data_IF_973697220754
#
_entry.id   IF_973697220754
#
_cell.length_a   1.000
_cell.length_b   1.000
_cell.length_c   1.000
_cell.angle_alpha   90.00
_cell.angle_beta   90.00
_cell.angle_gamma   90.00
#
_symmetry.space_group_name_H-M   'P 1'
#
loop_
_entity.id
_entity.type
_entity.pdbx_description
1 polymer ?
#
# COMPACT_ATOMS: atom_id res chain seq x y z
N UNK A 1 -89.80 -14.84 16.33
CA UNK A 1 -89.22 -15.83 16.06
C UNK A 1 -88.24 -15.32 15.06
N UNK A 2 -86.68 -15.78 15.15
CA UNK A 2 -85.64 -15.63 14.41
C UNK A 2 -85.73 -15.61 13.17
N UNK A 3 -85.11 -15.11 11.96
CA UNK A 3 -83.49 -15.24 11.84
C UNK A 3 -82.65 -14.24 10.87
N UNK A 4 -81.77 -13.81 10.88
CA UNK A 4 -80.87 -13.07 9.88
C UNK A 4 -80.00 -13.78 8.73
N UNK A 5 -80.33 -13.34 7.31
CA UNK A 5 -79.35 -12.91 6.29
C UNK A 5 -79.49 -11.86 5.67
N UNK A 6 -78.19 -11.20 5.39
CA UNK A 6 -76.83 -10.92 4.85
C UNK A 6 -77.37 -11.03 3.31
N UNK A 7 -76.78 -9.75 3.10
CA UNK A 7 -75.78 -9.50 1.90
C UNK A 7 -76.58 -8.99 0.63
N UNK A 8 -76.57 -8.11 -0.27
CA UNK A 8 -75.91 -7.67 -1.78
C UNK A 8 -77.28 -7.05 -2.46
N UNK A 9 -77.60 -6.08 -2.87
CA UNK A 9 -77.86 -5.48 -4.14
C UNK A 9 -78.84 -4.54 -4.27
N UNK A 10 -77.54 -3.22 -5.02
CA UNK A 10 -78.23 -1.79 -5.72
C UNK A 10 -78.31 -1.00 -5.20
N UNK A 11 -77.38 -0.34 -5.66
CA UNK A 11 -77.91 1.04 -6.36
C UNK A 11 -76.38 1.51 -6.80
N UNK A 12 -75.63 1.53 -8.16
CA UNK A 12 -74.95 2.03 -8.82
C UNK A 12 -76.01 3.82 -9.11
N UNK A 13 -75.60 4.49 -8.47
CA UNK A 13 -75.77 5.97 -9.65
C UNK A 13 -74.57 6.76 -9.27
N UNK A 14 -74.02 6.75 -10.56
CA UNK A 14 -73.17 7.94 -10.74
C UNK A 14 -72.66 9.15 -10.33
N UNK A 15 -71.63 8.89 -9.76
CA UNK A 15 -70.73 10.15 -9.50
C UNK A 15 -70.12 10.79 -10.97
N UNK A 16 -70.42 11.76 -11.09
CA UNK A 16 -69.77 12.26 -12.96
C UNK A 16 -67.98 12.63 -12.55
N UNK A 17 -67.60 12.32 -13.70
CA UNK A 17 -66.13 12.53 -13.80
C UNK A 17 -65.35 14.10 -13.84
N UNK A 18 -65.44 14.49 -12.47
CA UNK A 18 -65.20 16.01 -12.24
C UNK A 18 -63.83 16.03 -12.21
N UNK A 19 -62.60 16.17 -12.42
CA UNK A 19 -61.05 16.77 -12.19
C UNK A 19 -60.74 16.50 -11.14
N UNK A 20 -60.33 14.95 -10.71
CA UNK A 20 -59.50 14.94 -10.16
C UNK A 20 -57.98 14.97 -10.99
N UNK A 21 -57.08 16.35 -11.16
CA UNK A 21 -56.31 15.85 -11.79
C UNK A 21 -55.50 15.73 -10.86
N UNK A 22 -55.08 14.37 -11.33
CA UNK A 22 -54.07 13.68 -11.06
C UNK A 22 -52.33 14.14 -11.03
N UNK A 23 -52.14 15.04 -9.96
CA UNK A 23 -50.95 16.07 -9.93
C UNK A 23 -50.10 14.60 -10.12
N UNK A 24 -49.77 14.33 -11.26
CA UNK A 24 -48.41 13.62 -11.83
C UNK A 24 -47.55 14.50 -11.18
N UNK A 25 -46.82 14.69 -9.83
CA UNK A 25 -45.98 15.18 -9.58
C UNK A 25 -44.63 14.22 -9.22
N UNK A 26 -44.14 14.60 -10.50
CA UNK A 26 -42.78 13.86 -10.72
C UNK A 26 -42.17 13.69 -9.44
N UNK A 27 -41.24 13.06 -9.39
CA UNK A 27 -41.00 12.90 -7.77
C UNK A 27 -39.56 14.00 -7.79
N UNK A 28 -38.77 14.74 -8.72
CA UNK A 28 -38.42 15.95 -8.67
C UNK A 28 -39.20 17.41 -8.55
N UNK A 29 -40.27 17.50 -8.79
CA UNK A 29 -41.26 18.62 -8.58
C UNK A 29 -41.73 18.39 -7.07
N UNK A 30 -42.14 17.23 -6.35
CA UNK A 30 -41.80 17.42 -5.03
C UNK A 30 -40.60 18.05 -4.00
N UNK A 31 -39.35 17.69 -5.00
CA UNK A 31 -37.98 17.80 -4.46
C UNK A 31 -37.92 19.28 -4.47
N UNK A 32 -38.02 20.31 -5.64
CA UNK A 32 -37.84 21.26 -6.21
C UNK A 32 -39.05 22.12 -4.94
N UNK A 33 -39.78 22.22 -4.55
CA UNK A 33 -40.80 22.48 -3.81
C UNK A 33 -40.27 22.33 -2.25
N UNK A 34 -39.42 21.19 -1.79
CA UNK A 34 -38.80 21.07 -0.46
C UNK A 34 -37.58 22.17 -0.45
N UNK A 35 -36.93 22.24 -1.59
CA UNK A 35 -35.89 23.09 -1.41
C UNK A 35 -35.89 24.53 -0.92
N UNK A 36 -37.13 25.42 -2.08
CA UNK A 36 -37.66 26.35 -1.41
C UNK A 36 -37.86 26.68 0.01
N UNK A 37 -38.75 25.16 0.42
CA UNK A 37 -39.52 25.46 2.25
C UNK A 37 -37.93 25.20 2.98
N UNK A 38 -36.90 24.67 2.43
CA UNK A 38 -35.77 24.64 2.75
C UNK A 38 -35.09 26.18 3.04
N UNK A 39 -35.16 27.08 2.18
CA UNK A 39 -34.84 28.09 2.07
C UNK A 39 -33.02 28.14 1.35
N UNK A 40 -32.80 26.67 0.82
CA UNK A 40 -31.91 26.72 0.06
C UNK A 40 -31.87 27.35 -1.36
N UNK A 41 -32.50 27.53 -1.68
CA UNK A 41 -32.33 28.45 -3.29
C UNK A 41 -33.06 27.90 -4.39
N UNK A 42 -33.01 28.48 -5.55
CA UNK A 42 -34.09 28.02 -6.57
C UNK A 42 -31.89 27.92 -7.91
N UNK A 43 -31.55 27.52 -7.09
CA UNK A 43 -30.27 27.30 -8.19
C UNK A 43 -30.67 26.36 -9.56
N UNK A 44 -29.93 26.82 -10.75
CA UNK A 44 -30.29 25.98 -11.80
C UNK A 44 -29.88 24.47 -11.95
N UNK A 45 -28.04 24.79 -11.23
CA UNK A 45 -27.67 23.49 -11.07
C UNK A 45 -27.81 22.71 -10.25
N UNK A 46 -28.92 22.86 -8.89
CA UNK A 46 -29.62 22.20 -7.92
C UNK A 46 -30.64 21.66 -8.56
N UNK A 47 -31.49 22.31 -9.11
CA UNK A 47 -32.80 21.65 -9.74
C UNK A 47 -32.44 20.60 -10.67
N UNK A 48 -31.52 20.91 -11.94
CA UNK A 48 -31.00 19.83 -12.74
C UNK A 48 -30.31 18.54 -11.52
N UNK A 49 -29.66 18.74 -11.12
CA UNK A 49 -29.01 17.36 -10.13
C UNK A 49 -30.53 16.54 -9.56
N UNK A 50 -31.43 17.34 -9.09
CA UNK A 50 -32.63 16.65 -8.36
C UNK A 50 -33.68 16.34 -9.69
N UNK A 51 -33.50 16.81 -10.87
CA UNK A 51 -34.23 16.00 -12.11
C UNK A 51 -33.64 15.12 -13.03
N UNK A 52 -32.70 15.19 -12.91
CA UNK A 52 -31.49 13.65 -13.09
C UNK A 52 -31.32 12.69 -12.54
N UNK A 53 -31.86 13.01 -11.49
CA UNK A 53 -31.23 11.85 -10.19
C UNK A 53 -32.71 11.49 -9.11
N UNK A 54 -33.70 11.68 -9.21
CA UNK A 54 -34.97 11.30 -8.90
C UNK A 54 -34.59 10.58 -6.95
N UNK A 55 -33.95 9.74 -7.54
CA UNK A 55 -34.01 8.11 -6.64
C UNK A 55 -33.10 8.72 -5.21
N UNK A 56 -31.96 9.87 -5.69
CA UNK A 56 -31.16 10.63 -4.82
C UNK A 56 -31.42 12.25 -4.22
N UNK A 57 -33.07 12.52 -3.94
CA UNK A 57 -33.70 13.45 -4.15
C UNK A 57 -33.07 14.06 -2.52
N UNK A 58 -33.45 13.17 -1.56
CA UNK A 58 -33.06 13.32 -0.50
C UNK A 58 -31.89 13.95 0.07
N UNK A 59 -30.70 12.59 -0.50
CA UNK A 59 -29.73 12.79 -0.18
C UNK A 59 -28.41 14.31 -1.04
N UNK A 60 -29.05 14.46 -1.76
CA UNK A 60 -29.10 15.67 -2.40
C UNK A 60 -29.22 17.05 -1.86
N UNK A 61 -30.47 16.61 -1.15
CA UNK A 61 -31.28 18.25 -0.25
C UNK A 61 -30.27 17.77 1.00
N UNK A 62 -29.99 17.04 1.33
CA UNK A 62 -29.10 17.01 2.77
C UNK A 62 -27.49 17.78 2.57
N UNK A 63 -26.69 17.13 1.12
CA UNK A 63 -25.85 17.99 0.49
C UNK A 63 -25.96 19.45 0.08
N UNK A 64 -27.10 20.28 -0.43
CA UNK A 64 -27.25 21.11 -0.64
C UNK A 64 -27.56 21.86 0.65
N UNK A 65 -27.85 21.42 1.83
CA UNK A 65 -28.23 21.72 3.39
C UNK A 65 -26.69 22.25 3.89
N UNK A 66 -25.94 20.85 4.16
CA UNK A 66 -24.45 21.26 4.74
C UNK A 66 -23.46 21.94 3.75
N UNK A 67 -23.53 22.11 2.02
CA UNK A 67 -22.62 22.79 1.21
C UNK A 67 -23.16 24.33 1.85
N UNK A 68 -24.90 25.10 1.75
CA UNK A 68 -24.79 26.47 2.33
C UNK A 68 -24.17 26.61 3.74
N UNK A 69 -24.76 25.53 4.47
CA UNK A 69 -24.23 25.99 5.95
C UNK A 69 -22.53 25.77 5.80
N UNK A 70 -22.01 25.76 4.99
CA UNK A 70 -20.31 25.53 5.22
C UNK A 70 -20.08 27.10 4.46
N UNK A 71 -20.55 27.58 3.75
CA UNK A 71 -20.96 28.49 2.82
C UNK A 71 -20.31 27.90 1.89
N UNK A 72 -20.21 27.17 0.87
CA UNK A 72 -19.57 26.67 -0.10
C UNK A 72 -20.08 26.72 -1.13
N UNK A 73 -20.06 26.94 -2.34
CA UNK A 73 -20.61 27.43 -3.73
C UNK A 73 -20.90 25.77 -4.42
N UNK A 74 -21.94 25.78 -5.03
CA UNK A 74 -22.03 25.00 -6.08
C UNK A 74 -21.78 25.67 -7.48
N UNK A 75 -20.30 24.87 -7.85
CA UNK A 75 -19.63 25.25 -9.08
C UNK A 75 -20.10 24.75 -10.12
N UNK A 76 -20.09 24.38 -11.38
CA UNK A 76 -20.21 23.55 -12.48
C UNK A 76 -19.02 22.57 -12.28
N UNK A 77 -18.20 22.50 -11.71
CA UNK A 77 -16.91 21.69 -11.54
C UNK A 77 -17.51 20.67 -10.48
N UNK A 78 -18.14 21.54 -9.23
CA UNK A 78 -19.00 20.71 -8.03
C UNK A 78 -19.91 19.84 -8.19
N UNK A 79 -21.11 20.98 -8.98
CA UNK A 79 -22.30 19.91 -9.74
C UNK A 79 -21.75 18.76 -10.73
N UNK A 80 -20.89 18.96 -11.66
CA UNK A 80 -20.53 17.44 -12.07
C UNK A 80 -19.96 16.49 -11.28
N UNK A 81 -19.07 16.78 -9.94
CA UNK A 81 -18.10 15.83 -9.23
C UNK A 81 -19.51 15.32 -8.54
N UNK A 82 -20.29 16.34 -8.23
CA UNK A 82 -21.81 15.09 -7.39
C UNK A 82 -22.84 14.07 -8.31
N UNK A 83 -22.37 14.80 -10.08
CA UNK A 83 -23.68 13.97 -10.74
C UNK A 83 -22.42 12.64 -11.04
N UNK A 84 -21.20 12.50 -11.04
CA UNK A 84 -20.60 11.71 -11.47
C UNK A 84 -20.59 10.32 -10.25
N UNK A 85 -20.57 11.01 -8.63
CA UNK A 85 -20.82 10.16 -7.30
C UNK A 85 -22.07 10.09 -7.46
N UNK A 86 -23.22 10.09 -7.49
CA UNK A 86 -24.42 10.25 -7.07
C UNK A 86 -24.80 9.12 -5.78
N UNK A 87 -24.05 8.35 -5.73
CA UNK A 87 -24.36 7.19 -5.23
C UNK A 87 -23.77 7.60 -3.56
N UNK A 88 -22.39 7.51 -3.89
CA UNK A 88 -21.64 8.24 -2.55
C UNK A 88 -22.09 9.77 -2.26
N UNK A 89 -23.13 10.45 -2.11
CA UNK A 89 -23.71 11.79 -1.63
C UNK A 89 -24.29 11.51 -0.12
N UNK A 90 -24.44 10.77 0.22
CA UNK A 90 -24.77 10.72 1.84
C UNK A 90 -23.48 9.87 2.80
N UNK A 91 -22.54 9.49 2.21
CA UNK A 91 -20.99 9.84 2.66
C UNK A 91 -20.03 11.08 2.85
N UNK A 92 -20.65 11.75 1.78
CA UNK A 92 -20.28 12.70 1.62
C UNK A 92 -20.55 13.86 2.27
N UNK A 93 -21.78 13.71 2.69
CA UNK A 93 -22.48 14.78 3.88
C UNK A 93 -22.25 13.77 4.71
N UNK A 94 -21.67 12.60 5.29
CA UNK A 94 -20.88 12.59 6.77
C UNK A 94 -19.46 13.16 6.70
N UNK A 95 -18.92 13.08 6.15
CA UNK A 95 -17.87 13.95 5.75
C UNK A 95 -17.74 15.45 6.00
N UNK A 96 -18.36 15.95 5.65
CA UNK A 96 -18.65 17.10 5.75
C UNK A 96 -19.43 17.81 6.93
N UNK A 97 -20.18 16.75 7.72
CA UNK A 97 -20.60 17.07 8.94
C UNK A 97 -19.22 16.91 10.40
N UNK A 98 -18.61 15.87 9.90
CA UNK A 98 -17.49 15.30 10.47
C UNK A 98 -16.68 16.36 10.94
N UNK A 99 -16.08 17.21 9.73
CA UNK A 99 -15.14 18.21 9.21
C UNK A 99 -15.88 19.37 10.31
N UNK A 100 -17.29 19.90 10.32
CA UNK A 100 -17.82 21.03 10.97
C UNK A 100 -17.92 20.50 12.43
N UNK A 101 -18.29 19.55 13.00
CA UNK A 101 -18.22 18.88 14.13
C UNK A 101 -16.97 18.66 15.10
N UNK A 102 -16.10 18.28 14.19
CA UNK A 102 -15.00 17.29 14.73
C UNK A 102 -13.38 17.93 14.39
N UNK A 103 -13.26 18.71 13.45
CA UNK A 103 -12.21 19.02 13.18
C UNK A 103 -12.10 20.74 12.55
N UNK A 104 -10.92 20.78 13.27
CA UNK A 104 -10.55 22.50 12.92
C UNK A 104 -10.07 22.90 11.88
N UNK A 105 -10.85 22.79 10.56
CA UNK A 105 -10.84 23.59 9.46
C UNK A 105 -11.47 23.78 8.73
N UNK A 106 -10.94 25.18 8.36
CA UNK A 106 -12.06 26.17 7.12
C UNK A 106 -12.19 24.98 5.93
N UNK A 107 -13.72 24.12 6.39
CA UNK A 107 -14.34 22.82 4.87
C UNK A 107 -13.67 23.58 3.66
N UNK A 108 -13.65 25.35 3.70
CA UNK A 108 -13.65 26.04 2.44
C UNK A 108 -12.15 25.71 1.62
N UNK A 109 -11.06 25.17 2.45
CA UNK A 109 -10.04 25.37 2.00
C UNK A 109 -9.53 23.68 1.66
N UNK A 110 -10.62 22.57 1.69
CA UNK A 110 -10.50 21.57 1.40
C UNK A 110 -10.43 21.39 -0.42
N UNK A 111 -9.71 20.52 -0.81
CA UNK A 111 -10.28 20.02 -2.22
C UNK A 111 -11.69 19.17 -2.04
N UNK A 112 -12.60 19.33 -2.83
CA UNK A 112 -14.24 18.73 -2.94
C UNK A 112 -13.66 17.47 -3.83
N UNK A 113 -12.86 17.43 -4.81
CA UNK A 113 -12.25 15.58 -5.31
C UNK A 113 -11.94 14.89 -3.88
N UNK A 114 -11.39 15.10 -3.60
CA UNK A 114 -10.41 14.53 -2.20
C UNK A 114 -11.67 14.08 -1.28
N UNK A 115 -12.59 14.46 -0.75
CA UNK A 115 -13.69 14.48 -0.13
C UNK A 115 -14.69 13.41 -0.70
N UNK A 116 -14.75 13.58 -1.91
CA UNK A 116 -15.55 12.27 -2.63
C UNK A 116 -15.18 11.22 -2.72
N UNK A 117 -13.04 11.30 -3.43
CA UNK A 117 -12.70 10.16 -3.20
C UNK A 117 -12.75 9.64 -1.95
N UNK A 118 -12.63 10.52 -0.84
CA UNK A 118 -12.25 9.55 0.59
C UNK A 118 -14.21 8.95 1.12
N UNK A 119 -15.18 9.45 -0.02
CA UNK A 119 -16.44 9.37 0.74
C UNK A 119 -16.69 7.68 0.50
N UNK A 120 -16.18 7.08 -0.05
CA UNK A 120 -16.25 5.09 0.00
C UNK A 120 -16.16 4.60 1.78
N UNK A 121 -15.13 5.46 2.06
CA UNK A 121 -14.30 5.02 3.14
C UNK A 121 -14.66 5.72 4.66
N UNK A 122 -15.81 6.95 4.66
CA UNK A 122 -16.50 8.10 5.44
C UNK A 122 -16.45 7.34 6.81
N UNK A 123 -16.73 6.17 7.12
CA UNK A 123 -16.64 5.77 8.38
C UNK A 123 -14.89 5.57 9.30
N UNK A 124 -14.07 4.71 8.09
CA UNK A 124 -12.93 4.58 8.21
C UNK A 124 -12.34 6.06 8.67
N UNK A 125 -12.54 6.89 7.88
CA UNK A 125 -12.16 8.56 8.22
C UNK A 125 -12.69 8.99 9.60
N UNK A 126 -14.00 9.00 9.85
CA UNK A 126 -14.10 9.40 11.15
C UNK A 126 -14.37 8.26 12.45
N UNK A 127 -13.56 7.61 12.02
CA UNK A 127 -12.86 6.54 13.45
C UNK A 127 -11.79 7.21 13.51
N UNK A 128 -10.54 7.34 12.51
CA UNK A 128 -9.26 7.71 12.72
C UNK A 128 -9.29 9.13 13.07
N UNK A 129 -10.24 10.10 12.85
CA UNK A 129 -10.46 11.51 13.35
C UNK A 129 -11.10 11.25 14.53
N UNK A 130 -11.73 10.16 15.50
CA UNK A 130 -12.02 10.25 16.77
C UNK A 130 -10.84 9.76 17.73
N UNK A 131 -10.27 8.83 16.95
CA UNK A 131 -9.20 8.23 18.04
C UNK A 131 -8.19 9.25 17.77
N UNK A 132 -7.74 10.26 16.61
CA UNK A 132 -6.68 10.86 17.14
C UNK A 132 -7.22 12.45 17.87
N UNK A 133 -8.56 12.33 17.60
CA UNK A 133 -9.14 14.13 18.43
C UNK A 133 -8.77 13.22 20.09
N UNK A 134 -8.76 11.68 20.44
CA UNK A 134 -9.14 11.60 21.92
C UNK A 134 -7.43 11.61 22.31
N UNK A 135 -6.59 11.72 21.29
CA UNK A 135 -4.84 11.80 21.69
C UNK A 135 -4.27 13.30 21.36
N UNK A 136 -5.36 14.09 21.34
CA UNK A 136 -4.76 15.44 20.75
C UNK A 136 -3.89 15.94 19.40
N UNK A 137 -3.91 14.72 18.69
CA UNK A 137 -3.42 14.93 17.58
C UNK A 137 -3.67 15.21 16.45
N UNK A 138 -5.20 15.43 16.59
CA UNK A 138 -5.69 16.33 14.78
C UNK A 138 -5.24 17.15 14.29
N UNK A 139 -4.62 17.78 13.70
CA UNK A 139 -4.15 19.02 13.09
C UNK A 139 -4.72 18.81 11.58
N UNK A 140 -4.88 20.22 10.73
CA UNK A 140 -4.96 20.16 9.09
C UNK A 140 -4.46 19.18 8.54
N UNK A 141 -2.79 19.06 8.44
CA UNK A 141 -2.22 18.52 7.69
C UNK A 141 -2.34 16.67 7.52
N UNK A 142 -2.64 15.87 9.25
CA UNK A 142 -3.28 15.09 9.60
C UNK A 142 -4.37 14.61 8.79
N UNK A 143 -5.45 15.70 8.70
CA UNK A 143 -6.71 15.18 8.23
C UNK A 143 -6.82 15.12 6.75
N UNK A 144 -6.12 16.63 5.99
CA UNK A 144 -5.65 16.21 4.38
C UNK A 144 -4.96 14.69 4.38
N UNK A 145 -4.29 13.86 4.72
CA UNK A 145 -3.14 12.77 4.53
C UNK A 145 -4.32 11.65 4.80
N UNK A 146 -5.56 11.83 6.25
CA UNK A 146 -6.45 10.82 5.83
C UNK A 146 -7.58 10.83 5.03
N UNK A 147 -7.71 12.05 4.36
CA UNK A 147 -8.68 12.44 2.93
C UNK A 147 -7.51 12.29 1.28
N UNK A 148 -6.49 12.08 1.80
CA UNK A 148 -5.44 11.67 0.43
C UNK A 148 -5.34 9.92 0.89
N UNK A 149 -5.53 9.51 1.05
CA UNK A 149 -4.99 7.90 1.56
C UNK A 149 -6.51 7.29 2.77
N UNK A 150 -7.62 7.66 2.19
CA UNK A 150 -9.03 6.96 2.53
C UNK A 150 -9.04 5.71 3.02
N UNK A 151 -8.56 4.87 2.18
CA UNK A 151 -8.59 3.16 2.43
C UNK A 151 -7.88 2.69 3.91
N UNK A 152 -6.49 3.56 3.72
CA UNK A 152 -5.24 3.25 4.87
C UNK A 152 -5.86 4.20 6.03
N UNK A 153 -7.13 5.25 6.11
CA UNK A 153 -7.05 6.19 7.19
C UNK A 153 -6.42 5.06 8.68
N UNK A 154 -7.19 4.50 9.04
CA UNK A 154 -7.14 3.70 10.63
C UNK A 154 -5.68 3.04 10.35
N UNK A 155 -4.99 2.66 9.71
CA UNK A 155 -3.53 2.25 10.06
C UNK A 155 -2.82 3.44 9.80
N UNK A 156 -2.97 5.00 9.07
CA UNK A 156 -2.44 5.55 9.85
C UNK A 156 -2.70 6.21 11.05
N UNK A 157 -3.76 6.89 11.42
CA UNK A 157 -4.10 7.04 12.66
C UNK A 157 -2.91 6.23 13.56
N UNK A 158 -2.82 4.87 13.53
CA UNK A 158 -2.50 4.16 14.28
C UNK A 158 -0.88 4.16 14.83
N UNK A 159 -0.62 4.48 13.22
CA UNK A 159 0.78 4.63 13.55
C UNK A 159 1.29 5.88 13.79
N UNK A 160 0.27 7.15 13.87
CA UNK A 160 0.78 8.39 14.31
C UNK A 160 0.42 8.53 16.38
N UNK A 161 -0.65 7.91 16.81
CA UNK A 161 -0.75 7.19 18.07
C UNK A 161 0.58 6.29 18.22
N UNK A 162 1.14 5.52 18.09
CA UNK A 162 2.15 4.99 18.03
C UNK A 162 3.71 5.53 18.62
N UNK A 163 3.91 6.67 17.16
CA UNK A 163 5.02 7.64 17.20
C UNK A 163 4.64 8.44 18.68
N UNK A 164 3.27 9.09 19.29
CA UNK A 164 3.25 10.29 20.17
C UNK A 164 3.58 9.01 21.18
N UNK A 165 3.35 7.82 21.48
CA UNK A 165 3.83 7.27 22.55
C UNK A 165 4.76 6.74 22.99
N UNK A 166 5.76 6.66 21.58
CA UNK A 166 7.06 6.87 21.82
C UNK A 166 8.13 8.14 21.49
N UNK A 167 7.01 9.50 21.90
CA UNK A 167 8.14 10.73 21.56
C UNK A 167 8.05 11.25 20.65
N UNK A 168 7.76 10.31 19.80
CA UNK A 168 8.30 11.18 18.13
C UNK A 168 7.72 12.00 17.87
N UNK A 169 8.03 13.48 16.97
CA UNK A 169 7.18 14.14 16.10
C UNK A 169 6.42 13.40 15.28
N UNK A 170 5.31 13.97 15.00
CA UNK A 170 4.46 13.55 13.80
C UNK A 170 4.68 14.06 12.60
N UNK A 171 4.62 15.31 13.19
CA UNK A 171 4.53 16.28 12.12
C UNK A 171 5.31 16.27 10.95
N UNK A 172 6.44 16.33 11.22
CA UNK A 172 7.60 16.05 9.89
C UNK A 172 7.40 14.88 8.93
N UNK A 173 6.47 13.61 9.86
CA UNK A 173 6.39 12.18 8.40
C UNK A 173 5.19 12.69 8.45
N UNK A 174 4.17 13.22 8.80
CA UNK A 174 3.00 14.04 7.81
C UNK A 174 3.19 14.99 6.60
N UNK A 175 4.25 15.65 6.89
CA UNK A 175 4.46 16.53 5.80
C UNK A 175 5.16 15.86 5.06
N UNK A 176 6.18 14.87 5.30
CA UNK A 176 6.56 14.12 4.22
C UNK A 176 5.62 13.31 3.31
N UNK A 177 4.83 12.78 3.92
CA UNK A 177 3.44 12.09 3.04
C UNK A 177 2.68 12.47 2.48
N UNK A 178 2.72 14.09 3.07
CA UNK A 178 1.69 14.80 1.87
C UNK A 178 2.33 15.11 1.24
N UNK A 179 3.45 14.99 0.98
CA UNK A 179 4.33 15.93 -0.04
C UNK A 179 4.34 15.20 -1.34
N UNK A 180 4.57 13.74 -0.85
CA UNK A 180 4.59 12.79 -2.17
C UNK A 180 3.49 12.40 -2.89
N UNK A 181 3.85 12.09 -3.94
CA UNK A 181 2.13 11.54 -4.47
C UNK A 181 2.77 9.85 -4.65
N UNK A 182 2.28 9.17 -3.65
CA UNK A 182 1.92 7.73 -3.73
C UNK A 182 0.88 7.05 -3.88
N UNK A 183 0.84 6.26 -4.51
CA UNK A 183 0.05 5.15 -5.15
C UNK A 183 -0.53 4.82 -3.63
N UNK A 184 -2.06 4.44 -3.58
CA UNK A 184 -2.67 3.55 -2.24
C UNK A 184 -2.38 2.29 -2.20
N UNK A 185 -1.73 1.68 -2.70
CA UNK A 185 -0.92 0.50 -2.87
C UNK A 185 0.75 0.47 -1.83
N UNK A 186 1.17 1.33 -2.76
CA UNK A 186 2.43 1.71 -1.36
C UNK A 186 2.68 2.31 -0.97
N UNK A 187 1.84 3.21 -0.34
CA UNK A 187 0.90 3.70 0.66
C UNK A 187 1.01 2.75 2.35
N UNK A 188 0.42 1.90 1.58
CA UNK A 188 -0.02 0.82 2.79
C UNK A 188 1.31 0.02 2.82
N UNK A 189 2.20 -0.01 1.93
CA UNK A 189 3.32 -1.13 2.39
C UNK A 189 4.15 -0.06 3.19
N UNK A 190 4.27 1.32 3.32
CA UNK A 190 5.06 2.33 3.55
C UNK A 190 4.52 2.35 5.19
N UNK A 191 2.96 2.32 5.45
CA UNK A 191 2.87 2.83 6.68
C UNK A 191 3.19 1.12 7.75
N UNK A 192 3.01 0.42 6.70
CA UNK A 192 3.31 -1.31 7.61
C UNK A 192 4.95 -1.46 7.67
N UNK A 193 5.67 -0.64 6.70
CA UNK A 193 7.06 0.01 7.12
C UNK A 193 7.82 0.29 8.14
N UNK A 194 6.85 1.09 8.23
CA UNK A 194 7.13 2.22 9.25
C UNK A 194 6.85 1.81 10.68
N UNK A 195 5.71 0.92 10.94
CA UNK A 195 5.37 0.61 12.21
C UNK A 195 5.99 -0.97 12.46
N UNK A 196 6.28 -1.40 11.55
CA UNK A 196 7.74 -2.59 11.95
C UNK A 196 8.34 -1.52 11.88
N UNK A 197 9.03 -1.24 11.62
CA UNK A 197 9.84 -0.60 12.56
C UNK A 197 9.86 0.39 13.53
N UNK A 198 9.26 1.06 13.75
CA UNK A 198 8.61 1.76 15.19
C UNK A 198 8.61 0.46 16.44
N UNK A 199 8.21 -0.42 16.22
CA UNK A 199 7.78 -2.20 16.82
C UNK A 199 9.51 -2.26 17.22
N UNK A 200 10.20 -2.39 16.86
CA UNK A 200 11.40 -2.87 16.80
C UNK A 200 12.14 -1.64 16.99
N UNK A 201 11.82 -0.10 17.55
CA UNK A 201 12.71 0.66 18.34
C UNK A 201 13.95 1.05 17.00
N UNK A 202 13.55 1.06 15.87
CA UNK A 202 14.64 0.91 14.73
C UNK A 202 14.52 2.50 14.08
N UNK A 203 13.19 3.13 14.60
CA UNK A 203 12.50 4.65 13.74
C UNK A 203 13.61 5.22 14.20
N UNK A 204 13.84 6.01 12.71
CA UNK A 204 14.64 7.76 12.73
C UNK A 204 13.82 8.47 11.92
N UNK A 205 14.11 9.63 11.85
CA UNK A 205 13.22 10.18 10.85
C UNK A 205 13.20 10.44 9.70
N UNK A 206 15.22 10.32 9.29
CA UNK A 206 15.98 10.31 8.19
C UNK A 206 15.36 9.03 6.93
N UNK A 207 14.69 8.34 8.14
CA UNK A 207 14.05 6.97 6.80
C UNK A 207 13.61 6.89 6.47
N UNK A 208 12.03 8.05 6.59
CA UNK A 208 11.48 8.47 5.74
C UNK A 208 11.41 8.83 4.52
N UNK A 209 12.53 9.76 4.59
CA UNK A 209 13.03 10.33 3.07
C UNK A 209 13.24 9.15 2.46
N UNK A 210 14.35 9.11 2.67
CA UNK A 210 14.96 7.22 2.13
C UNK A 210 13.60 6.54 1.38
N UNK A 211 12.83 6.38 2.34
CA UNK A 211 11.25 5.08 2.04
C UNK A 211 10.62 6.05 0.68
N UNK A 212 10.42 7.18 0.27
CA UNK A 212 10.09 7.71 0.05
C UNK A 212 10.84 8.17 -1.32
N UNK A 213 12.18 8.46 -1.40
CA UNK A 213 13.18 8.03 -2.32
C UNK A 213 13.16 6.99 -3.46
N UNK A 214 12.64 5.96 -2.69
CA UNK A 214 13.03 4.34 -3.31
C UNK A 214 11.15 3.79 -3.71
N UNK A 215 10.03 4.48 -3.30
CA UNK A 215 9.06 4.37 -3.46
C UNK A 215 8.92 2.75 -4.37
N UNK A 216 9.63 3.26 -5.55
CA UNK A 216 9.24 2.41 -6.42
C UNK A 216 9.68 0.85 -6.47
N UNK A 217 10.31 0.55 -5.31
CA UNK A 217 11.08 -0.44 -4.69
C UNK A 217 10.53 -1.15 -3.38
N UNK A 218 9.72 -0.26 -2.84
CA UNK A 218 9.11 -0.25 -1.07
C UNK A 218 8.58 -1.64 -0.91
N UNK A 219 8.15 -2.60 -1.88
CA UNK A 219 7.62 -3.92 -1.78
C UNK A 219 9.03 -4.86 -1.48
N UNK A 220 10.01 -4.72 -2.22
CA UNK A 220 11.62 -5.19 -2.09
C UNK A 220 11.80 -5.17 -0.63
N UNK A 221 11.83 -3.71 -0.58
CA UNK A 221 12.50 -3.32 1.00
C UNK A 221 11.65 -3.45 1.70
N UNK A 222 10.38 -3.69 1.74
CA UNK A 222 9.40 -4.58 3.22
C UNK A 222 9.72 -5.73 3.47
N UNK A 223 10.03 -6.18 2.35
CA UNK A 223 10.50 -7.96 2.30
C UNK A 223 11.56 -8.39 2.51
N UNK A 224 12.56 -7.57 2.55
CA UNK A 224 13.94 -7.66 3.28
C UNK A 224 13.68 -7.82 4.48
N UNK A 225 13.47 -6.48 4.93
CA UNK A 225 12.89 -5.91 6.30
C UNK A 225 12.41 -6.58 7.39
N UNK A 226 11.38 -7.70 6.42
CA UNK A 226 10.18 -8.52 7.52
C UNK A 226 11.42 -9.96 7.37
N UNK A 227 11.67 -10.26 6.46
CA UNK A 227 13.41 -11.31 6.70
C UNK A 227 13.98 -11.00 8.19
N UNK A 228 14.97 -10.25 8.20
CA UNK A 228 15.69 -10.19 9.08
C UNK A 228 14.79 -9.63 10.30
N UNK A 229 13.93 -8.91 10.26
CA UNK A 229 12.99 -9.02 11.92
C UNK A 229 12.55 -10.40 12.36
N UNK A 230 11.71 -11.05 11.66
CA UNK A 230 11.91 -12.77 11.93
C UNK A 230 13.07 -13.43 11.94
N UNK A 231 13.90 -13.06 12.12
CA UNK A 231 15.48 -13.59 12.45
C UNK A 231 16.16 -12.90 13.67
N UNK A 232 15.32 -11.18 14.02
CA UNK A 232 15.87 -11.29 14.92
C UNK A 232 17.42 -10.06 14.44
N UNK A 233 17.50 -9.83 12.66
CA UNK A 233 18.96 -9.36 12.52
C UNK A 233 18.92 -7.84 11.50
N UNK A 234 17.41 -7.76 11.80
CA UNK A 234 17.46 -5.72 11.42
C UNK A 234 18.47 -5.40 12.15
N UNK A 235 18.97 -4.15 11.63
CA UNK A 235 20.12 -3.50 11.95
C UNK A 235 19.76 -2.07 11.83
N UNK A 236 20.20 -0.50 12.10
CA UNK A 236 19.86 0.67 11.63
C UNK A 236 20.27 1.01 10.74
N UNK A 237 20.71 1.11 10.43
CA UNK A 237 21.59 1.04 9.21
C UNK A 237 20.97 0.32 7.86
N UNK A 238 20.01 -0.51 7.92
CA UNK A 238 19.69 -1.07 7.15
C UNK A 238 19.34 -0.56 5.66
N UNK A 239 18.09 0.57 6.07
CA UNK A 239 17.29 1.56 4.73
C UNK A 239 18.88 2.20 4.45
N UNK A 240 19.51 2.74 5.15
CA UNK A 240 20.61 3.76 4.24
C UNK A 240 21.69 2.97 3.64
N UNK A 241 21.86 1.47 3.72
CA UNK A 241 23.14 0.64 3.33
C UNK A 241 22.01 -0.10 1.58
N UNK A 242 20.28 0.67 1.73
CA UNK A 242 19.84 0.09 0.72
C UNK A 242 19.42 1.27 -0.71
N UNK A 243 19.96 2.43 -0.03
CA UNK A 243 19.63 3.63 -0.95
C UNK A 243 20.64 3.40 -1.98
N UNK A 244 21.80 2.84 -2.36
CA UNK A 244 22.23 2.63 -3.02
C UNK A 244 22.06 2.01 -4.34
N UNK A 245 21.26 0.93 -3.74
CA UNK A 245 20.39 -0.53 -4.44
C UNK A 245 19.21 -0.83 -4.18
N UNK A 246 17.88 -0.43 -3.92
CA UNK A 246 16.80 -0.98 -3.68
C UNK A 246 16.65 -1.78 -4.02
N UNK A 247 16.90 -1.91 -5.41
CA UNK A 247 16.22 -3.67 -5.89
C UNK A 247 16.42 -4.50 -5.40
N UNK A 248 17.89 -4.79 -4.68
CA UNK A 248 18.35 -5.78 -4.43
C UNK A 248 18.14 -6.38 -2.74
N UNK A 249 17.23 -5.47 -2.29
CA UNK A 249 16.88 -4.95 -0.49
C UNK A 249 16.24 -6.55 -0.22
N UNK A 250 15.83 -7.54 -0.73
CA UNK A 250 15.54 -8.97 -0.31
C UNK A 250 16.54 -9.68 -0.73
N UNK A 251 17.57 -9.63 -1.57
CA UNK A 251 19.11 -10.63 -1.71
C UNK A 251 19.95 -10.21 -0.67
N UNK A 252 20.12 -8.68 -0.26
CA UNK A 252 20.28 -7.69 0.95
C UNK A 252 20.45 -8.79 2.13
N UNK A 253 19.16 -8.58 2.62
CA UNK A 253 18.37 -9.37 3.66
C UNK A 253 18.98 -11.20 3.97
N UNK A 254 18.76 -11.72 2.74
CA UNK A 254 19.51 -13.03 2.78
C UNK A 254 21.01 -13.25 2.58
N UNK A 255 21.65 -12.20 2.21
CA UNK A 255 22.79 -12.18 2.22
C UNK A 255 23.56 -11.95 3.87
N UNK A 256 22.35 -10.64 4.47
CA UNK A 256 23.02 -11.14 5.89
C UNK A 256 22.92 -11.90 6.42
N UNK A 257 21.60 -12.60 6.46
CA UNK A 257 21.10 -14.17 7.31
C UNK A 257 22.10 -15.29 6.90
N UNK A 258 22.59 -15.17 5.96
CA UNK A 258 23.61 -16.22 5.25
C UNK A 258 24.70 -16.03 6.27
N UNK A 259 25.29 -15.05 6.34
CA UNK A 259 26.79 -14.55 6.70
C UNK A 259 26.49 -14.29 8.24
N UNK A 260 25.27 -14.10 9.16
CA UNK A 260 25.39 -14.36 10.46
C UNK A 260 25.39 -15.36 10.77
N UNK A 261 24.88 -16.75 10.21
CA UNK A 261 24.54 -17.73 10.39
C UNK A 261 26.27 -18.73 10.51
N UNK A 262 26.92 -17.90 9.07
CA UNK A 262 28.08 -18.35 9.22
C UNK A 262 29.40 -17.14 10.40
N UNK A 263 28.53 -16.38 10.57
CA UNK A 263 29.70 -15.31 11.66
C UNK A 263 30.82 -14.46 10.49
N UNK A 264 30.31 -14.32 9.39
CA UNK A 264 31.06 -13.44 8.80
C UNK A 264 30.43 -12.02 8.74
N UNK A 265 28.98 -11.68 9.06
CA UNK A 265 29.34 -10.08 9.37
C UNK A 265 29.48 -9.69 10.85
N UNK A 266 29.85 -8.28 10.11
CA UNK A 266 29.76 -7.30 11.56
C UNK A 266 29.04 -6.29 11.32
N UNK A 267 28.19 -6.25 12.19
CA UNK A 267 27.22 -5.27 11.85
C UNK A 267 27.49 -3.92 12.89
N UNK A 268 28.64 -3.59 13.20
CA UNK A 268 29.48 -3.11 14.00
C UNK A 268 30.19 -2.10 12.87
N UNK A 269 30.49 -2.93 11.69
CA UNK A 269 31.59 -2.10 10.52
C UNK A 269 31.66 -1.55 8.95
N UNK A 270 30.79 -0.29 9.52
CA UNK A 270 29.96 0.07 7.82
C UNK A 270 30.36 -0.43 6.49
N UNK A 271 32.04 -0.80 6.39
CA UNK A 271 32.38 -1.12 5.47
C UNK A 271 32.19 -2.69 5.08
N UNK A 272 32.00 -3.56 5.96
CA UNK A 272 31.26 -5.20 5.87
C UNK A 272 30.02 -4.95 5.58
N UNK A 273 28.98 -4.13 5.89
CA UNK A 273 27.69 -3.81 5.57
C UNK A 273 27.90 -3.25 4.12
N UNK A 274 28.43 -2.29 4.20
CA UNK A 274 28.89 -1.83 2.34
C UNK A 274 29.07 -2.56 1.53
N UNK A 275 29.76 -3.46 1.70
CA UNK A 275 30.51 -4.90 0.67
C UNK A 275 29.28 -5.49 0.84
N UNK A 276 28.53 -5.75 1.56
CA UNK A 276 27.26 -7.02 1.65
C UNK A 276 26.08 -6.70 0.86
N UNK A 277 26.25 -4.82 0.87
CA UNK A 277 24.75 -4.42 -0.04
C UNK A 277 25.30 -4.46 -0.87
N UNK A 278 26.41 -5.01 -2.25
CA UNK A 278 26.79 -4.53 -3.05
C UNK A 278 26.45 -6.48 -3.93
N UNK A 279 26.51 -7.14 -2.96
CA UNK A 279 26.44 -8.51 -3.43
C UNK A 279 25.05 -9.13 -3.95
N UNK A 280 25.11 -9.00 -5.54
CA UNK A 280 24.33 -9.85 -5.85
C UNK A 280 23.56 -11.07 -6.17
N UNK A 281 22.18 -12.07 -6.33
CA UNK A 281 22.04 -13.00 -6.44
C UNK A 281 22.22 -13.90 -6.67
N UNK A 282 23.86 -13.77 -7.67
CA UNK A 282 24.64 -14.89 -8.00
C UNK A 282 25.68 -15.14 -7.00
N UNK A 283 26.43 -13.86 -6.19
CA UNK A 283 26.65 -14.31 -4.92
C UNK A 283 26.35 -14.91 -3.96
N UNK A 284 24.84 -14.74 -3.55
CA UNK A 284 23.80 -15.08 -2.48
C UNK A 284 24.05 -16.56 -2.90
N UNK A 285 23.68 -17.29 -4.32
CA UNK A 285 23.19 -18.60 -4.23
C UNK A 285 24.61 -19.54 -3.99
N UNK A 286 25.98 -18.64 -4.64
CA UNK A 286 27.52 -19.06 -4.60
C UNK A 286 27.73 -19.44 -3.11
N UNK A 287 27.69 -18.50 -2.37
CA UNK A 287 28.02 -18.55 -0.82
C UNK A 287 27.34 -19.77 -0.40
N UNK A 288 25.69 -19.49 -0.85
CA UNK A 288 24.90 -20.52 -0.09
C UNK A 288 25.76 -22.20 -0.32
N UNK A 289 25.64 -22.42 -1.30
CA UNK A 289 27.24 -23.36 -2.13
C UNK A 289 27.90 -23.77 -1.39
N UNK A 290 28.71 -22.57 -1.12
CA UNK A 290 29.95 -22.98 -0.20
C UNK A 290 29.46 -23.07 1.48
N UNK A 291 29.15 -22.92 1.81
CA UNK A 291 28.08 -22.29 3.16
C UNK A 291 27.71 -24.32 3.39
N UNK A 292 26.77 -24.57 2.34
CA UNK A 292 26.65 -26.36 2.73
C UNK A 292 27.82 -27.47 2.49
N UNK A 293 28.85 -27.09 1.81
CA UNK A 293 30.11 -27.28 1.85
C UNK A 293 30.76 -27.66 2.89
N UNK A 294 30.41 -26.62 3.69
CA UNK A 294 31.36 -25.97 4.77
C UNK A 294 32.51 -25.42 4.27
N UNK A 295 32.71 -24.89 3.06
CA UNK A 295 33.60 -24.10 2.57
C UNK A 295 33.36 -22.51 2.84
N UNK A 296 32.36 -22.09 3.31
CA UNK A 296 32.64 -20.76 2.91
C UNK A 296 33.23 -20.56 4.73
N UNK A 297 34.31 -19.87 4.17
CA UNK A 297 35.93 -18.92 5.03
C UNK A 297 35.86 -17.81 4.98
N UNK A 298 36.81 -16.89 5.57
CA UNK A 298 36.72 -15.69 5.64
C UNK A 298 38.01 -15.49 4.27
N UNK A 299 39.12 -16.42 3.81
CA UNK A 299 39.25 -16.33 2.27
C UNK A 299 38.53 -16.28 0.90
N UNK A 300 37.63 -17.57 1.23
CA UNK A 300 36.61 -17.91 -0.15
C UNK A 300 35.24 -16.58 0.28
N UNK A 301 35.13 -16.19 1.16
CA UNK A 301 34.30 -14.82 1.52
C UNK A 301 35.30 -13.49 0.66
N UNK A 302 35.99 -13.35 0.83
CA UNK A 302 36.77 -12.19 0.44
C UNK A 302 36.63 -12.07 -1.03
N UNK A 303 36.95 -13.65 -1.65
CA UNK A 303 36.72 -13.65 -2.93
C UNK A 303 35.64 -13.36 -3.84
N UNK A 304 34.47 -13.89 -3.14
CA UNK A 304 33.23 -13.45 -3.35
C UNK A 304 33.15 -12.34 -3.59
N UNK A 305 33.58 -11.20 -2.47
CA UNK A 305 33.41 -9.86 -2.13
C UNK A 305 34.28 -9.34 -3.51
N UNK A 306 35.23 -9.59 -4.42
CA UNK A 306 35.36 -9.21 -5.26
C UNK A 306 34.95 -8.26 -6.14
N UNK A 307 34.92 -7.10 -6.61
CA UNK A 307 34.39 -6.41 -7.93
C UNK A 307 34.42 -6.84 -8.90
N UNK A 308 33.74 -6.90 -9.48
CA UNK A 308 33.40 -7.04 -11.35
C UNK A 308 33.72 -8.59 -11.61
N UNK A 309 32.98 -9.29 -10.13
CA UNK A 309 33.49 -10.55 -10.56
C UNK A 309 32.33 -11.47 -11.07
N UNK A 310 32.64 -12.74 -11.94
CA UNK A 310 32.13 -13.39 -12.63
C UNK A 310 30.12 -13.57 -11.99
N UNK A 311 29.83 -13.62 -10.59
CA UNK A 311 28.62 -14.03 -10.01
C UNK A 311 28.21 -13.04 -10.18
N UNK A 312 28.29 -11.78 -10.99
CA UNK A 312 27.78 -10.65 -11.17
C UNK A 312 27.02 -10.61 -12.69
N UNK A 313 27.61 -11.67 -13.30
CA UNK A 313 26.92 -12.28 -14.92
C UNK A 313 25.37 -12.47 -15.20
N UNK A 314 24.92 -11.85 -16.36
CA UNK A 314 23.36 -12.63 -16.06
C UNK A 314 23.29 -13.96 -16.38
N UNK A 315 24.09 -14.99 -17.30
CA UNK A 315 24.55 -16.46 -17.60
C UNK A 315 24.89 -16.57 -16.65
N UNK A 316 25.34 -16.23 -15.87
CA UNK A 316 25.89 -17.45 -14.64
C UNK A 316 24.22 -16.87 -13.47
N UNK A 317 24.05 -16.02 -13.19
CA UNK A 317 22.51 -16.19 -12.39
C UNK A 317 22.25 -16.41 -12.36
N UNK A 318 21.46 -17.20 -13.74
CA UNK A 318 20.48 -17.72 -14.52
C UNK A 318 20.94 -19.12 -14.27
N UNK A 319 21.91 -19.78 -14.23
CA UNK A 319 22.57 -20.70 -14.24
C UNK A 319 22.15 -21.07 -12.52
N UNK A 320 23.01 -20.63 -11.67
CA UNK A 320 22.96 -20.73 -10.39
C UNK A 320 21.18 -20.20 -9.37
N UNK A 321 20.56 -19.56 -10.45
CA UNK A 321 19.18 -19.69 -9.83
C UNK A 321 18.32 -20.71 -9.76
N UNK A 322 18.77 -21.79 -11.56
CA UNK A 322 17.91 -22.88 -11.92
C UNK A 322 18.70 -24.26 -11.14
N UNK A 323 19.70 -24.11 -10.38
CA UNK A 323 20.23 -25.07 -9.34
C UNK A 323 18.87 -25.85 -8.65
N UNK A 324 18.55 -27.11 -8.80
CA UNK A 324 18.24 -27.29 -7.38
C UNK A 324 18.40 -27.34 -6.04
N UNK A 325 17.53 -27.31 -4.91
CA UNK A 325 17.82 -26.58 -3.54
C UNK A 325 18.81 -27.70 -2.76
N UNK A 326 18.98 -28.91 -3.21
CA UNK A 326 19.42 -30.11 -2.61
C UNK A 326 21.01 -30.50 -3.11
N UNK A 327 21.36 -29.14 -4.56
CA UNK A 327 22.40 -30.34 -5.49
C UNK A 327 23.48 -29.64 -4.23
N UNK A 328 24.39 -31.38 -4.18
CA UNK A 328 25.85 -30.50 -3.62
C UNK A 328 26.70 -30.81 -4.60
N UNK A 329 27.51 -29.73 -4.24
CA UNK A 329 29.25 -30.06 -5.35
C UNK A 329 30.51 -30.61 -4.71
N UNK A 330 31.39 -31.05 -5.39
CA UNK A 330 32.54 -31.76 -4.91
C UNK A 330 33.36 -30.26 -4.46
N UNK A 331 34.73 -30.93 -3.62
CA UNK A 331 35.27 -29.89 -3.36
C UNK A 331 36.32 -29.79 -4.69
N UNK A 332 36.58 -30.35 -5.58
CA UNK A 332 37.53 -30.28 -6.57
C UNK A 332 36.69 -29.25 -7.81
N UNK A 333 35.47 -29.29 -7.77
CA UNK A 333 34.21 -28.44 -8.83
C UNK A 333 34.07 -27.01 -7.79
N UNK A 334 34.33 -27.33 -6.60
CA UNK A 334 34.05 -25.78 -5.85
C UNK A 334 35.91 -25.21 -6.05
N UNK A 335 36.89 -25.52 -5.92
CA UNK A 335 37.86 -25.23 -5.69
C UNK A 335 37.95 -24.22 -7.21
N UNK A 336 37.61 -24.80 -8.26
CA UNK A 336 37.40 -24.70 -9.70
C UNK A 336 36.16 -23.60 -9.70
N UNK A 337 35.93 -23.27 -9.43
CA UNK A 337 34.46 -22.54 -9.39
C UNK A 337 34.99 -21.10 -8.60
N UNK A 338 36.04 -21.14 -7.22
CA UNK A 338 36.62 -20.10 -6.91
C UNK A 338 37.80 -20.07 -7.22
N UNK A 339 38.28 -20.39 -8.04
CA UNK A 339 39.41 -20.11 -8.60
C UNK A 339 38.93 -19.38 -9.96
N UNK A 340 37.68 -19.67 -11.09
CA UNK A 340 37.13 -18.74 -11.84
C UNK A 340 36.59 -17.55 -11.26
N UNK A 341 35.83 -17.39 -10.02
CA UNK A 341 35.89 -16.49 -9.15
C UNK A 341 36.74 -15.35 -8.89
N UNK A 342 37.62 -15.66 -8.29
CA UNK A 342 39.23 -14.78 -8.41
C UNK A 342 40.06 -14.17 -9.62
N UNK A 343 39.37 -14.30 -10.61
CA UNK A 343 39.67 -14.11 -11.73
C UNK A 343 39.65 -12.35 -11.66
N UNK A 344 40.26 -11.59 -12.37
CA UNK A 344 40.01 -10.21 -12.73
C UNK A 344 39.80 -9.87 -13.70
N UNK A 345 40.22 -10.73 -14.47
CA UNK A 345 39.59 -10.24 -16.27
C UNK A 345 38.57 -11.58 -16.34
N UNK A 346 37.69 -11.41 -17.07
CA UNK A 346 36.90 -12.55 -17.42
C UNK A 346 36.65 -12.60 -18.75
N UNK A 347 36.98 -14.24 -19.27
CA UNK A 347 36.67 -14.28 -20.96
C UNK A 347 35.13 -14.82 -21.16
N UNK A 348 35.04 -15.11 -22.02
CA UNK A 348 33.41 -16.05 -22.25
C UNK A 348 33.70 -17.77 -22.14
N UNK A 349 34.92 -17.87 -21.85
CA UNK A 349 35.18 -19.38 -21.90
C UNK A 349 35.12 -19.62 -20.03
N UNK A 350 35.78 -18.45 -19.25
CA UNK A 350 35.62 -18.76 -17.80
C UNK A 350 34.13 -18.52 -17.67
N UNK A 351 33.45 -17.67 -18.07
CA UNK A 351 31.97 -17.99 -18.36
C UNK A 351 31.29 -19.69 -18.12
N UNK A 352 31.48 -20.07 -19.49
CA UNK A 352 31.32 -21.19 -20.02
C UNK A 352 31.92 -22.56 -19.12
N UNK A 353 32.85 -22.15 -18.40
CA UNK A 353 33.76 -23.16 -17.98
C UNK A 353 32.73 -22.90 -16.03
N UNK A 354 32.62 -21.98 -15.33
CA UNK A 354 31.64 -21.69 -14.26
C UNK A 354 30.30 -22.45 -14.70
N UNK A 355 29.64 -22.26 -15.78
CA UNK A 355 28.21 -22.77 -16.23
C UNK A 355 28.68 -24.04 -16.59
N UNK A 356 29.65 -24.60 -16.89
CA UNK A 356 29.62 -26.05 -17.44
C UNK A 356 29.23 -27.36 -16.10
N UNK A 357 30.30 -26.59 -14.89
CA UNK A 357 30.10 -27.53 -13.32
C UNK A 357 28.64 -27.79 -13.08
N UNK A 358 28.06 -26.20 -13.24
CA UNK A 358 26.83 -26.13 -12.77
C UNK A 358 25.87 -27.06 -13.55
N UNK A 359 26.31 -26.79 -14.97
CA UNK A 359 25.16 -28.04 -15.91
C UNK A 359 25.48 -29.35 -16.07
N UNK A 360 26.33 -29.67 -15.41
CA UNK A 360 26.63 -31.24 -15.34
C UNK A 360 25.52 -31.59 -13.90
N UNK A 361 25.31 -30.62 -13.04
CA UNK A 361 24.30 -30.88 -11.81
C UNK A 361 22.73 -30.77 -12.63
N UNK A 362 22.69 -30.38 -13.43
CA UNK A 362 21.38 -30.65 -13.94
C UNK A 362 21.13 -32.00 -14.80
N UNK A 363 21.85 -32.26 -15.86
CA UNK A 363 21.97 -33.85 -16.84
C UNK A 363 21.53 -35.10 -15.67
N UNK A 364 22.03 -35.06 -14.62
CA UNK A 364 22.04 -36.32 -13.14
C UNK A 364 20.65 -36.52 -13.20
N UNK A 365 19.97 -35.18 -12.67
CA UNK A 365 18.45 -35.09 -12.36
C UNK A 365 17.86 -35.67 -13.55
N UNK A 366 17.70 -35.54 -14.71
CA UNK A 366 16.59 -35.79 -15.65
C UNK A 366 16.95 -37.13 -15.87
N UNK A 367 18.28 -37.76 -15.63
CA UNK A 367 18.86 -39.56 -15.84
C UNK A 367 18.08 -40.09 -14.37
N UNK A 368 17.72 -39.60 -13.52
CA UNK A 368 16.93 -40.18 -11.66
C UNK A 368 15.44 -40.10 -12.34
N UNK A 369 15.33 -39.06 -12.47
CA UNK A 369 13.29 -38.93 -12.82
C UNK A 369 13.12 -39.49 -13.67
N UNK A 370 13.81 -39.94 -15.04
CA UNK A 370 13.46 -41.28 -15.81
C UNK A 370 13.74 -42.19 -15.53
N UNK A 371 14.50 -42.92 -14.56
CA UNK A 371 14.56 -44.14 -14.16
C UNK A 371 13.47 -44.48 -12.72
N UNK A 372 13.38 -43.49 -12.20
CA UNK A 372 12.10 -43.73 -11.09
C UNK A 372 11.00 -44.01 -12.02
N UNK A 373 10.64 -42.93 -13.14
CA UNK A 373 9.13 -43.24 -13.62
C UNK A 373 9.09 -44.50 -14.88
N UNK A 374 10.11 -45.62 -14.53
CA UNK A 374 9.86 -46.64 -15.35
C UNK A 374 10.22 -47.58 -14.32
N UNK A 375 9.96 -47.68 -12.98
CA UNK A 375 10.03 -48.52 -11.97
C UNK A 375 8.26 -48.44 -11.56
#
# INVERSE_FOLDING_TARGET
>A
MTVTDSSTNRMITSLKPGTATAITNSPGASFVERLRKLNLGNDPQMIALLEANPDYGNRLISLFKVLKELKIDLTDGLARLIANNISQIGRVVNLLELIKKEVNIDPRTLSMPLLFNAAPFDEAVAQSVRDLTQGDLLDPDIFKLLLAYPAQAHKISQLLINLQERAYESSALVEKLNAVSITAERMDTVINLLDLVLENNLFYPEMVDILLRQEAYIDRIYEGATKLIAEHSLFPDYFAMLEANPKNANIFAKNILLLRDAQFINFSNPECLAIVSQLGIGAFHFMKILHRADQLNEENFEIVCQKDNILNREEVIDELSRLPLLTEFDEDELEMMLCLVAQTELSDADVEGFNSIIRYHHIFENQCAASVSLS
#
